data_IF_816444975836
#
_entry.id   IF_816444975836
#
_cell.length_a   1.000
_cell.length_b   1.000
_cell.length_c   1.000
_cell.angle_alpha   90.00
_cell.angle_beta   90.00
_cell.angle_gamma   90.00
#
_symmetry.space_group_name_H-M   'P 1'
#
loop_
_entity.id
_entity.type
_entity.pdbx_description
1 polymer ?
#
# COMPACT_ATOMS: atom_id res chain seq x y z
N UNK A 1 17.58 -37.96 -51.48
CA UNK A 1 18.31 -36.91 -50.90
C UNK A 1 17.50 -36.22 -49.58
N UNK A 2 17.28 -36.26 -48.30
CA UNK A 2 16.65 -35.52 -47.43
C UNK A 2 15.01 -34.38 -47.64
N UNK A 3 13.94 -34.85 -47.04
CA UNK A 3 13.75 -35.08 -45.56
C UNK A 3 13.63 -33.46 -45.14
N UNK A 4 12.71 -33.07 -44.81
CA UNK A 4 12.19 -32.71 -43.09
C UNK A 4 10.76 -32.18 -43.23
N UNK A 5 10.16 -33.79 -42.51
CA UNK A 5 8.94 -33.67 -42.06
C UNK A 5 9.01 -32.82 -40.69
N UNK A 6 7.30 -32.50 -40.65
CA UNK A 6 7.11 -31.26 -39.46
C UNK A 6 5.57 -30.62 -39.24
N UNK A 7 4.84 -31.78 -39.57
CA UNK A 7 3.30 -30.89 -39.13
C UNK A 7 3.16 -31.45 -37.66
N UNK A 8 3.32 -30.27 -37.15
CA UNK A 8 2.76 -30.58 -34.88
C UNK A 8 1.04 -30.46 -35.32
N UNK A 9 0.61 -31.88 -34.95
CA UNK A 9 -0.70 -31.66 -34.85
C UNK A 9 -0.96 -31.42 -33.59
N UNK A 10 -1.96 -30.28 -32.94
CA UNK A 10 -2.82 -30.01 -32.09
C UNK A 10 -3.97 -30.55 -31.96
N UNK A 11 -4.17 -31.74 -30.48
CA UNK A 11 -5.77 -32.37 -30.17
C UNK A 11 -6.28 -31.12 -29.43
N UNK A 12 -7.91 -31.07 -29.94
CA UNK A 12 -9.21 -30.23 -29.56
C UNK A 12 -8.98 -30.51 -28.06
N UNK A 13 -8.78 -29.95 -27.33
CA UNK A 13 -9.64 -30.19 -25.34
C UNK A 13 -11.25 -29.78 -25.54
N UNK A 14 -12.35 -30.80 -25.27
CA UNK A 14 -13.50 -30.61 -24.45
C UNK A 14 -13.42 -29.79 -23.92
N UNK A 15 -14.16 -28.69 -24.01
CA UNK A 15 -14.71 -27.62 -22.94
C UNK A 15 -15.41 -28.61 -21.76
N UNK A 16 -15.51 -29.42 -21.29
CA UNK A 16 -16.83 -29.64 -19.84
C UNK A 16 -17.13 -28.46 -19.18
N UNK A 17 -18.48 -28.75 -19.47
CA UNK A 17 -19.53 -27.80 -17.96
C UNK A 17 -19.07 -28.33 -17.21
N UNK A 18 -18.80 -27.44 -15.91
CA UNK A 18 -19.45 -27.67 -14.35
C UNK A 18 -19.96 -26.43 -14.05
N UNK A 19 -21.18 -26.26 -13.58
CA UNK A 19 -21.90 -25.97 -12.66
C UNK A 19 -21.02 -25.55 -11.63
N UNK A 20 -20.73 -24.53 -11.40
CA UNK A 20 -20.82 -23.45 -9.88
C UNK A 20 -22.04 -22.40 -9.52
N UNK A 21 -22.81 -23.18 -8.55
CA UNK A 21 -24.01 -22.64 -8.38
C UNK A 21 -23.36 -21.77 -6.91
N UNK A 22 -24.25 -20.32 -6.59
CA UNK A 22 -24.35 -19.48 -5.99
C UNK A 22 -23.79 -20.03 -4.82
N UNK A 23 -23.21 -18.50 -4.62
CA UNK A 23 -22.81 -17.88 -2.75
C UNK A 23 -22.94 -16.37 -2.74
N UNK A 24 -23.92 -16.08 -2.05
CA UNK A 24 -24.51 -14.83 -1.86
C UNK A 24 -23.83 -14.52 -0.87
N UNK A 25 -22.77 -13.46 -0.84
CA UNK A 25 -22.52 -12.63 0.58
C UNK A 25 -23.02 -10.79 0.69
N UNK A 26 -24.16 -11.21 1.36
CA UNK A 26 -24.97 -9.55 1.90
C UNK A 26 -24.17 -9.86 3.50
N UNK A 27 -23.41 -8.72 3.73
CA UNK A 27 -23.13 -8.08 5.58
C UNK A 27 -23.58 -6.73 5.34
N UNK A 28 -24.75 -6.87 5.88
CA UNK A 28 -25.15 -5.46 6.73
C UNK A 28 -24.62 -4.91 7.62
N UNK A 29 -23.92 -4.00 7.97
CA UNK A 29 -23.48 -3.42 9.21
C UNK A 29 -25.10 -2.46 9.79
N UNK A 30 -25.74 -2.41 10.48
CA UNK A 30 -26.25 -1.19 11.55
C UNK A 30 -25.49 0.00 12.39
N UNK A 31 -25.86 0.90 12.38
CA UNK A 31 -25.54 1.97 12.76
C UNK A 31 -25.12 2.05 14.84
N UNK A 32 -24.09 2.77 14.80
CA UNK A 32 -23.70 3.41 16.13
C UNK A 32 -24.90 4.50 16.96
N UNK A 33 -24.45 4.17 18.05
CA UNK A 33 -25.23 5.02 19.24
C UNK A 33 -24.73 5.30 20.04
N UNK A 34 -24.69 7.08 20.43
CA UNK A 34 -23.97 7.53 21.43
C UNK A 34 -24.87 7.47 22.41
N UNK A 35 -24.05 7.32 23.94
CA UNK A 35 -24.31 8.16 25.15
C UNK A 35 -23.73 8.09 26.83
N UNK A 36 -23.24 9.02 27.01
CA UNK A 36 -23.34 8.96 28.91
C UNK A 36 -21.62 9.47 29.35
N UNK A 37 -21.55 10.50 29.24
CA UNK A 37 -20.41 11.31 30.04
C UNK A 37 -20.56 10.81 31.21
N UNK A 38 -19.56 10.80 32.41
CA UNK A 38 -19.40 11.33 33.59
C UNK A 38 -18.37 11.96 33.96
N UNK A 39 -18.03 12.92 34.94
CA UNK A 39 -16.77 14.06 35.04
C UNK A 39 -16.25 13.42 36.82
N UNK A 40 -15.05 13.79 36.58
CA UNK A 40 -14.38 13.97 38.11
C UNK A 40 -13.52 12.92 38.68
N UNK A 41 -12.40 13.42 39.49
CA UNK A 41 -11.86 14.44 40.09
C UNK A 41 -10.28 13.95 40.73
N UNK A 42 -9.20 15.08 39.90
CA UNK A 42 -8.41 14.49 40.83
C UNK A 42 -7.87 15.93 41.96
N UNK A 43 -7.07 16.16 42.99
CA UNK A 43 -6.18 15.09 44.20
C UNK A 43 -5.95 15.31 45.71
N UNK A 44 -5.15 14.83 46.15
CA UNK A 44 -4.65 15.14 47.45
C UNK A 44 -3.65 14.81 47.97
N UNK A 45 -2.50 14.55 47.89
CA UNK A 45 -1.13 15.03 48.88
C UNK A 45 -1.86 15.39 50.23
N UNK A 46 -1.17 14.92 51.54
CA UNK A 46 -0.98 15.48 52.86
C UNK A 46 0.56 15.04 53.23
N UNK A 47 1.39 16.37 53.75
CA UNK A 47 2.47 16.04 54.60
C UNK A 47 2.13 16.01 55.74
N UNK A 48 3.19 15.97 56.69
CA UNK A 48 2.98 16.17 58.23
C UNK A 48 4.15 15.14 59.11
N UNK A 49 4.75 15.85 59.74
CA UNK A 49 5.41 16.79 60.64
C UNK A 49 5.15 17.17 61.69
N UNK A 50 6.07 16.59 62.33
CA UNK A 50 6.60 17.15 64.07
C UNK A 50 6.09 16.76 65.21
N UNK A 51 6.57 16.58 66.44
CA UNK A 51 6.26 17.01 67.93
C UNK A 51 6.20 15.82 68.68
N UNK A 52 7.15 15.33 70.00
CA UNK A 52 7.87 15.80 70.48
C UNK A 52 7.76 15.11 71.80
N UNK A 53 8.28 16.01 73.06
CA UNK A 53 8.39 15.83 74.78
C UNK A 53 9.33 14.05 75.01
N UNK A 54 10.57 14.65 76.04
CA UNK A 54 10.88 15.44 77.29
C UNK A 54 10.47 14.71 78.43
N UNK A 55 10.57 14.04 79.38
CA UNK A 55 12.38 14.59 80.41
C UNK A 55 12.58 13.31 81.05
N UNK A 56 13.61 13.17 81.12
CA UNK A 56 14.83 13.52 82.62
C UNK A 56 14.46 13.66 83.66
N UNK A 57 15.31 12.79 84.79
CA UNK A 57 16.02 12.92 86.20
C UNK A 57 16.62 11.20 86.41
N UNK A 58 17.52 11.29 87.05
CA UNK A 58 18.30 12.41 87.68
C UNK A 58 19.69 11.84 88.16
N UNK A 59 20.73 12.42 87.79
CA UNK A 59 21.76 12.21 88.63
C UNK A 59 22.18 12.44 90.11
N UNK A 60 23.50 10.84 91.00
CA UNK A 60 24.19 11.86 91.60
C UNK A 60 25.57 10.48 91.74
N UNK A 61 26.07 11.03 91.68
CA UNK A 61 28.09 10.80 91.84
C UNK A 61 27.68 10.72 93.34
N UNK A 62 29.64 9.94 94.02
CA UNK A 62 30.53 9.72 93.41
C UNK A 62 31.40 9.09 94.66
N UNK A 63 32.31 8.16 94.19
CA UNK A 63 33.75 8.29 94.76
C UNK A 63 33.78 7.14 96.19
N UNK A 64 35.02 6.38 96.67
CA UNK A 64 36.30 6.21 96.50
C UNK A 64 36.02 4.76 97.36
N UNK A 65 36.98 3.72 96.72
CA UNK A 65 38.51 3.80 97.35
C UNK A 65 37.97 2.75 98.83
N UNK A 66 38.72 1.35 98.66
CA UNK A 66 40.13 0.73 98.53
C UNK A 66 40.00 -0.82 99.32
N UNK A 67 41.15 -1.19 98.93
CA UNK A 67 41.70 -2.09 99.89
C UNK A 67 41.45 -3.61 100.19
N UNK A 68 41.51 -4.76 99.81
CA UNK A 68 42.08 -6.12 100.38
C UNK A 68 42.55 -5.31 102.04
N UNK A 69 41.69 -6.35 102.66
CA UNK A 69 42.89 -7.21 104.04
C UNK A 69 41.74 -8.68 103.95
N UNK A 70 42.51 -9.64 104.20
CA UNK A 70 42.92 -10.89 105.00
C UNK A 70 41.51 -11.19 105.82
N UNK A 71 41.82 -12.99 105.48
CA UNK A 71 42.01 -13.97 106.37
C UNK A 71 41.21 -14.76 107.19
N UNK A 72 40.83 -15.91 107.32
CA UNK A 72 40.52 -16.62 108.07
C UNK A 72 38.89 -16.72 108.49
N UNK A 73 38.48 -18.15 108.40
CA UNK A 73 38.19 -19.49 109.04
C UNK A 73 38.07 -19.22 110.69
N UNK A 74 37.07 -19.73 110.83
CA UNK A 74 36.52 -20.31 111.92
C UNK A 74 35.28 -20.92 112.56
N UNK A 75 34.30 -21.83 111.70
CA UNK A 75 33.79 -23.25 112.78
C UNK A 75 33.22 -22.29 113.89
N UNK A 76 31.75 -22.87 113.88
CA UNK A 76 30.76 -22.81 115.67
C UNK A 76 31.49 -24.57 115.67
N UNK A 77 31.63 -24.77 117.29
CA UNK A 77 31.49 -24.98 118.21
C UNK A 77 30.67 -25.76 118.85
N UNK A 78 31.17 -26.88 119.89
CA UNK A 78 30.51 -27.73 120.40
C UNK A 78 31.48 -28.30 121.81
N UNK A 79 31.59 -28.25 122.96
CA UNK A 79 31.00 -27.97 124.02
C UNK A 79 31.58 -27.50 125.53
N UNK A 80 31.33 -27.00 126.20
CA UNK A 80 31.39 -26.85 127.63
C UNK A 80 32.66 -26.29 128.36
N UNK A 81 32.46 -25.74 129.18
CA UNK A 81 32.74 -24.85 130.37
C UNK A 81 33.48 -25.96 131.70
N UNK A 82 34.45 -25.04 132.58
CA UNK A 82 34.66 -24.16 133.51
C UNK A 82 35.66 -24.29 134.40
N UNK A 83 36.31 -23.60 134.83
CA UNK A 83 37.32 -22.86 135.55
C UNK A 83 38.14 -23.19 136.31
N UNK A 84 39.12 -22.48 137.15
CA UNK A 84 39.84 -22.31 138.11
C UNK A 84 41.66 -22.84 137.99
N UNK A 85 42.42 -22.11 138.00
CA UNK A 85 44.21 -22.89 137.94
C UNK A 85 44.68 -23.21 139.27
N UNK A 86 45.35 -23.79 139.52
CA UNK A 86 47.08 -23.35 138.70
C UNK A 86 48.36 -24.66 138.89
N UNK A 87 49.56 -24.67 137.85
CA UNK A 87 50.55 -25.45 138.26
C UNK A 87 51.37 -25.63 137.05
N UNK A 88 52.71 -25.60 137.21
CA UNK A 88 53.78 -26.12 136.10
C UNK A 88 53.96 -27.10 135.76
N UNK A 89 54.28 -27.16 134.32
CA UNK A 89 55.39 -28.08 134.02
C UNK A 89 56.23 -28.20 132.65
N UNK A 90 57.22 -28.29 132.45
CA UNK A 90 57.75 -28.12 131.18
C UNK A 90 57.64 -29.71 130.20
N UNK A 91 57.74 -29.70 128.84
CA UNK A 91 58.80 -30.61 127.97
C UNK A 91 58.65 -30.81 127.26
N UNK A 92 59.53 -30.65 125.99
CA UNK A 92 60.40 -30.79 124.37
C UNK A 92 59.41 -30.80 123.30
N UNK A 93 60.22 -30.69 122.36
CA UNK A 93 59.87 -30.38 121.38
C UNK A 93 60.41 -31.64 120.39
N UNK A 94 59.60 -31.72 118.81
CA UNK A 94 59.61 -31.99 117.52
C UNK A 94 60.77 -31.86 116.36
N UNK A 95 61.14 -31.96 115.32
CA UNK A 95 62.18 -31.39 114.32
C UNK A 95 61.05 -31.70 113.18
N UNK A 96 60.70 -30.83 112.41
CA UNK A 96 60.70 -30.64 110.84
C UNK A 96 61.34 -30.18 109.80
N UNK A 97 61.66 -30.89 109.17
CA UNK A 97 62.39 -30.30 107.58
C UNK A 97 61.86 -29.43 106.63
N UNK A 98 62.13 -27.65 106.34
CA UNK A 98 61.72 -27.63 105.68
C UNK A 98 62.54 -27.31 103.97
N UNK A 99 62.03 -27.35 103.12
CA UNK A 99 62.99 -27.34 102.35
C UNK A 99 63.55 -25.35 101.63
N UNK A 100 64.59 -24.92 102.01
CA UNK A 100 65.22 -23.56 101.42
C UNK A 100 65.18 -23.32 100.09
N UNK A 101 63.97 -22.71 99.45
CA UNK A 101 64.65 -22.11 98.11
C UNK A 101 65.57 -21.04 98.14
N UNK A 102 66.62 -21.83 97.14
CA UNK A 102 67.99 -20.64 97.29
C UNK A 102 67.68 -20.08 95.96
N UNK A 103 67.11 -18.58 96.02
CA UNK A 103 67.40 -18.08 94.78
C UNK A 103 68.97 -17.23 94.78
N UNK A 104 69.08 -17.22 93.61
CA UNK A 104 70.47 -16.48 93.30
C UNK A 104 70.41 -15.16 92.18
N UNK A 105 70.46 -14.23 93.08
CA UNK A 105 70.53 -12.53 92.56
C UNK A 105 71.61 -12.80 91.29
N UNK A 106 71.34 -12.91 89.89
CA UNK A 106 72.48 -12.35 89.23
C UNK A 106 71.41 -11.38 88.40
N UNK A 107 72.42 -10.29 88.21
CA UNK A 107 72.31 -9.52 87.26
C UNK A 107 72.47 -9.55 86.16
N UNK A 108 71.79 -9.12 85.13
CA UNK A 108 72.08 -9.84 83.63
C UNK A 108 71.20 -8.62 82.70
N UNK A 109 71.80 -8.27 81.66
CA UNK A 109 70.93 -7.23 80.84
C UNK A 109 70.00 -7.83 79.82
N UNK A 110 68.76 -8.15 80.26
CA UNK A 110 67.83 -8.26 78.83
C UNK A 110 67.81 -7.33 77.46
N UNK A 111 68.27 -7.89 76.84
CA UNK A 111 68.48 -7.71 74.63
C UNK A 111 67.27 -8.29 74.45
N UNK A 112 66.75 -7.95 73.44
CA UNK A 112 65.62 -8.75 72.30
C UNK A 112 66.37 -9.30 71.61
N UNK A 113 66.28 -10.53 70.67
CA UNK A 113 67.05 -11.55 70.10
C UNK A 113 66.83 -11.02 68.97
N UNK A 114 65.58 -10.18 68.50
CA UNK A 114 65.34 -9.77 67.30
C UNK A 114 64.70 -8.70 67.39
N UNK A 115 64.79 -7.20 67.05
CA UNK A 115 64.02 -5.83 67.22
C UNK A 115 63.61 -5.52 65.49
N UNK A 116 62.30 -5.73 65.57
CA UNK A 116 61.29 -5.07 64.57
C UNK A 116 60.56 -3.65 64.99
N UNK A 117 61.12 -2.60 64.76
CA UNK A 117 60.35 -1.57 64.92
C UNK A 117 58.75 -1.50 64.00
N UNK A 118 58.05 -1.36 65.05
CA UNK A 118 56.66 -1.12 64.42
C UNK A 118 56.41 0.20 63.56
N UNK A 119 56.22 0.22 62.02
CA UNK A 119 56.09 1.62 62.01
C UNK A 119 54.75 1.79 61.26
N UNK A 120 54.10 2.70 60.96
CA UNK A 120 52.51 3.04 60.84
C UNK A 120 52.42 3.06 58.75
N UNK A 121 52.10 2.03 58.18
CA UNK A 121 52.14 1.92 56.63
C UNK A 121 51.88 3.29 56.26
N UNK A 122 51.16 4.06 56.52
CA UNK A 122 50.88 5.54 56.20
C UNK A 122 52.00 6.71 56.76
N UNK A 123 52.59 7.02 55.93
CA UNK A 123 53.12 8.39 56.12
C UNK A 123 52.42 9.71 56.87
N UNK A 124 52.63 10.31 57.64
CA UNK A 124 52.23 12.20 57.85
C UNK A 124 50.95 12.04 59.06
N UNK A 125 50.82 10.91 59.34
CA UNK A 125 49.33 10.78 60.46
C UNK A 125 49.85 10.97 61.73
N UNK A 126 49.15 12.10 62.67
CA UNK A 126 49.42 12.04 63.73
C UNK A 126 48.69 11.18 65.18
N UNK A 127 49.87 10.82 65.95
CA UNK A 127 49.23 9.95 67.23
C UNK A 127 48.50 10.41 67.71
N UNK A 128 46.84 9.65 67.93
CA UNK A 128 45.94 10.27 68.57
C UNK A 128 45.66 9.85 69.72
N UNK A 129 46.30 8.27 70.03
CA UNK A 129 46.12 7.65 71.34
C UNK A 129 47.29 6.54 71.12
N UNK A 130 48.09 6.59 71.92
CA UNK A 130 48.61 5.12 72.46
C UNK A 130 47.64 4.49 73.49
N UNK A 131 48.02 3.27 73.02
CA UNK A 131 47.52 1.70 73.87
C UNK A 131 47.43 0.85 74.44
N UNK A 132 49.28 0.89 74.49
CA UNK A 132 50.07 -0.12 75.02
C UNK A 132 51.50 0.65 75.70
N UNK A 133 51.55 0.11 77.20
CA UNK A 133 52.84 0.84 77.91
C UNK A 133 54.03 -0.22 77.66
N UNK A 134 55.03 0.71 77.94
CA UNK A 134 56.34 -0.44 77.61
C UNK A 134 56.32 -1.61 78.62
N UNK A 135 57.00 -2.93 78.06
CA UNK A 135 56.41 -4.14 79.11
C UNK A 135 55.47 -4.77 79.07
N UNK A 136 54.44 -4.50 78.12
CA UNK A 136 52.96 -5.27 77.83
C UNK A 136 53.67 -6.03 76.95
N UNK A 137 53.15 -7.83 77.26
CA UNK A 137 52.75 -8.48 76.07
C UNK A 137 52.02 -8.16 75.38
N UNK A 138 52.13 -8.16 74.05
CA UNK A 138 51.02 -7.67 73.10
C UNK A 138 51.12 -9.07 72.21
N UNK A 139 49.51 -9.18 71.48
CA UNK A 139 49.41 -10.43 70.45
C UNK A 139 49.46 -9.90 69.59
N UNK A 140 49.09 -10.72 68.21
CA UNK A 140 48.92 -10.78 66.66
C UNK A 140 47.41 -10.05 66.43
N UNK A 141 47.72 -8.61 66.22
CA UNK A 141 46.02 -8.30 66.00
C UNK A 141 45.83 -7.14 66.70
N UNK A 142 46.51 -7.09 67.81
CA UNK A 142 46.19 -5.93 69.05
C UNK A 142 46.43 -4.82 68.74
N UNK A 143 45.59 -3.67 68.65
CA UNK A 143 46.06 -2.18 68.44
C UNK A 143 46.57 -1.82 69.63
N UNK A 144 48.10 -1.11 69.01
CA UNK A 144 48.95 -0.66 69.87
C UNK A 144 48.92 1.22 70.10
N UNK A 145 48.51 1.62 69.10
CA UNK A 145 48.24 2.89 69.17
C UNK A 145 47.28 3.80 67.62
N UNK A 146 46.23 4.64 68.10
CA UNK A 146 45.16 4.97 67.17
C UNK A 146 45.97 6.46 66.82
N UNK A 147 45.74 6.42 65.26
CA UNK A 147 46.29 7.19 64.29
C UNK A 147 45.02 8.26 64.44
N UNK A 148 45.34 9.95 63.43
CA UNK A 148 44.38 10.70 63.28
C UNK A 148 44.18 10.44 61.94
N UNK A 149 42.65 9.99 61.74
CA UNK A 149 42.62 9.40 60.07
C UNK A 149 41.58 10.42 59.30
N UNK A 150 41.29 11.52 59.88
CA UNK A 150 40.34 12.19 59.76
C UNK A 150 40.51 13.00 58.26
N UNK A 151 42.05 12.37 57.82
CA UNK A 151 42.27 13.13 56.21
C UNK A 151 42.11 12.21 55.28
N UNK A 152 42.38 10.82 55.68
CA UNK A 152 42.32 9.65 55.04
C UNK A 152 40.56 9.18 54.66
N UNK A 153 40.26 9.78 55.63
CA UNK A 153 38.30 9.52 55.73
C UNK A 153 38.21 10.69 55.04
N UNK A 154 38.65 11.91 55.05
CA UNK A 154 37.93 12.84 54.22
C UNK A 154 38.45 12.15 52.28
N UNK A 155 39.84 11.89 52.48
CA UNK A 155 39.71 11.40 50.72
C UNK A 155 39.15 10.32 50.77
N UNK A 156 38.97 9.41 51.56
CA UNK A 156 37.54 7.99 51.37
C UNK A 156 36.58 8.52 50.68
N UNK A 157 36.03 9.61 51.25
CA UNK A 157 34.62 10.28 51.56
C UNK A 157 34.88 11.00 50.03
N UNK A 158 35.72 11.72 49.74
CA UNK A 158 35.78 12.32 48.65
C UNK A 158 35.86 11.59 47.54
N UNK A 159 36.41 10.40 47.14
CA UNK A 159 36.81 9.15 46.30
C UNK A 159 35.45 8.98 46.03
N UNK A 160 34.76 8.00 47.41
CA UNK A 160 33.39 7.70 47.31
C UNK A 160 32.47 8.44 46.40
N UNK A 161 32.05 9.88 46.79
CA UNK A 161 31.94 11.03 46.37
C UNK A 161 32.12 10.63 44.80
N UNK A 162 33.13 10.43 44.02
CA UNK A 162 33.11 10.45 42.62
C UNK A 162 33.24 9.45 42.23
N UNK A 163 33.17 8.36 42.59
CA UNK A 163 32.53 6.78 42.30
C UNK A 163 30.74 7.05 42.32
N UNK A 164 30.45 7.80 43.45
CA UNK A 164 28.78 8.01 43.31
C UNK A 164 28.51 8.58 41.84
N UNK A 165 29.19 10.05 41.84
CA UNK A 165 28.97 10.74 40.65
C UNK A 165 29.23 9.87 39.03
N UNK A 166 30.03 9.07 38.92
CA UNK A 166 30.48 8.72 37.81
C UNK A 166 29.39 7.63 37.39
N UNK A 167 28.98 7.08 38.72
CA UNK A 167 27.80 5.45 38.43
C UNK A 167 26.59 6.59 38.41
N UNK A 168 26.12 7.61 38.88
CA UNK A 168 25.14 8.53 38.11
C UNK A 168 25.54 8.81 36.78
N UNK A 169 26.32 9.16 36.40
CA UNK A 169 26.73 9.22 34.90
C UNK A 169 26.60 7.97 34.27
N UNK A 170 26.64 6.94 34.40
CA UNK A 170 26.20 5.45 33.78
C UNK A 170 25.10 5.34 33.28
N UNK A 171 23.95 5.59 34.57
CA UNK A 171 22.72 5.76 34.63
C UNK A 171 22.17 6.52 33.82
N UNK A 172 22.37 7.88 33.72
CA UNK A 172 21.77 9.05 32.63
C UNK A 172 22.06 8.33 31.12
N UNK A 173 23.72 7.42 30.51
CA UNK A 173 23.69 7.52 29.67
C UNK A 173 22.93 5.76 29.77
N UNK A 174 22.69 5.26 30.35
CA UNK A 174 21.85 4.07 30.36
C UNK A 174 20.56 4.47 29.62
N UNK A 175 20.04 5.35 30.72
CA UNK A 175 18.47 6.33 29.91
C UNK A 175 18.88 6.80 28.46
N UNK A 176 19.83 7.12 28.25
CA UNK A 176 19.80 8.12 26.94
C UNK A 176 19.76 6.79 25.95
N UNK A 177 20.52 5.39 25.93
CA UNK A 177 20.57 4.50 25.17
C UNK A 177 19.51 3.56 25.69
N UNK A 178 18.36 3.37 26.26
CA UNK A 178 17.01 3.18 26.25
C UNK A 178 16.28 3.79 25.28
N UNK A 179 16.78 5.06 25.14
CA UNK A 179 15.48 5.80 24.63
C UNK A 179 16.31 6.02 22.94
N UNK A 180 17.12 5.95 22.44
CA UNK A 180 17.98 5.65 21.72
C UNK A 180 17.14 4.42 20.53
N UNK A 181 17.23 3.65 21.79
CA UNK A 181 16.92 1.66 21.22
C UNK A 181 15.11 2.25 20.82
N UNK A 182 14.26 2.49 21.40
CA UNK A 182 13.23 3.25 21.19
C UNK A 182 12.92 4.33 20.10
N UNK A 183 14.14 5.02 19.46
CA UNK A 183 14.31 5.86 18.40
C UNK A 183 14.51 4.63 16.99
N UNK A 184 15.38 3.55 17.53
CA UNK A 184 15.25 2.34 15.98
C UNK A 184 14.19 2.06 16.00
N UNK A 185 13.08 1.17 17.14
CA UNK A 185 11.56 1.19 17.05
C UNK A 185 10.43 1.73 16.09
N UNK A 186 10.74 3.21 16.85
CA UNK A 186 9.81 4.15 15.41
C UNK A 186 10.46 4.34 14.16
N UNK A 187 11.60 4.16 13.88
CA UNK A 187 11.91 4.24 12.90
C UNK A 187 11.72 3.02 12.05
N UNK A 188 11.93 2.07 12.58
CA UNK A 188 11.27 0.65 11.81
C UNK A 188 9.92 0.50 11.70
N UNK A 189 9.38 0.87 12.70
CA UNK A 189 7.58 1.09 12.24
C UNK A 189 7.31 2.33 11.09
N UNK A 190 7.93 3.09 11.40
CA UNK A 190 8.00 4.19 10.06
C UNK A 190 8.10 3.68 8.51
N UNK A 191 9.35 2.76 8.41
CA UNK A 191 9.93 2.22 7.15
C UNK A 191 8.83 1.00 7.08
N UNK A 192 8.21 -0.06 7.66
CA UNK A 192 7.03 -0.59 7.34
C UNK A 192 6.29 -0.57 7.27
N UNK A 193 5.32 1.11 7.55
CA UNK A 193 4.29 1.81 7.58
C UNK A 193 4.81 2.43 5.91
N UNK A 194 5.76 2.83 5.60
CA UNK A 194 6.08 3.52 3.99
C UNK A 194 6.20 2.65 3.19
N UNK A 195 6.56 1.05 3.35
CA UNK A 195 6.54 -0.07 2.45
C UNK A 195 5.10 -1.09 2.60
N UNK A 196 4.16 -0.85 3.12
CA UNK A 196 2.58 -1.01 3.21
C UNK A 196 2.07 0.12 2.29
N UNK A 197 2.38 1.66 2.54
CA UNK A 197 1.55 2.80 1.98
C UNK A 197 2.44 2.46 0.14
N UNK A 198 3.74 1.64 -0.18
CA UNK A 198 4.11 1.65 -1.35
C UNK A 198 3.47 0.80 -2.11
N UNK A 199 2.98 -0.07 -1.33
CA UNK A 199 2.32 -1.21 -2.11
C UNK A 199 1.11 -1.17 -2.08
N UNK A 200 0.01 -0.82 -1.34
CA UNK A 200 -1.28 0.10 -1.65
C UNK A 200 -1.09 0.71 -2.97
N UNK A 201 -0.25 1.43 -3.03
CA UNK A 201 -0.08 2.13 -4.23
C UNK A 201 0.09 1.48 -5.83
N UNK A 202 0.91 0.17 -5.34
CA UNK A 202 1.00 -0.66 -6.43
C UNK A 202 -0.56 -1.60 -6.91
N UNK A 203 -0.72 -1.76 -5.91
CA UNK A 203 -2.66 -2.12 -6.19
C UNK A 203 -3.30 -0.87 -6.61
N UNK A 204 -2.78 -0.10 -6.45
CA UNK A 204 -3.72 1.04 -7.36
C UNK A 204 -3.58 1.22 -9.24
N UNK A 205 -1.95 0.76 -8.89
CA UNK A 205 -1.22 1.08 -10.37
C UNK A 205 -2.02 -0.50 -11.13
N UNK A 206 -2.37 -1.57 -10.44
CA UNK A 206 -2.81 -2.42 -10.90
C UNK A 206 -4.22 -1.98 -11.79
N UNK A 207 -5.36 -1.70 -10.53
CA UNK A 207 -6.37 -0.99 -10.87
C UNK A 207 -5.97 -0.31 -12.08
N UNK A 208 -5.54 0.83 -12.01
CA UNK A 208 -4.96 2.16 -13.18
C UNK A 208 -4.77 1.10 -14.65
N UNK A 209 -4.23 -0.18 -14.57
CA UNK A 209 -3.83 -0.64 -15.66
C UNK A 209 -4.82 -1.77 -15.99
N UNK A 210 -5.96 -1.90 -15.11
CA UNK A 210 -7.09 -3.04 -15.45
C UNK A 210 -7.83 -2.17 -15.96
N UNK A 211 -8.35 -0.74 -15.72
CA UNK A 211 -8.97 -0.13 -16.24
C UNK A 211 -9.02 0.39 -17.77
N UNK A 212 -7.78 0.91 -18.14
CA UNK A 212 -6.98 0.87 -19.39
C UNK A 212 -7.05 -0.46 -20.18
N UNK A 213 -7.06 -1.35 -19.42
CA UNK A 213 -6.86 -2.11 -20.70
C UNK A 213 -8.47 -2.47 -21.04
N UNK A 214 -9.07 -2.23 -19.94
CA UNK A 214 -11.12 -2.40 -20.66
C UNK A 214 -11.18 -1.32 -21.47
N UNK A 215 -10.60 0.11 -20.80
CA UNK A 215 -10.82 1.17 -22.21
C UNK A 215 -10.21 0.55 -23.38
N UNK A 216 -9.27 0.36 -23.48
CA UNK A 216 -8.78 -0.33 -24.92
C UNK A 216 -9.70 -1.49 -25.81
N UNK A 217 -10.21 -2.40 -24.97
CA UNK A 217 -11.02 -3.29 -25.06
C UNK A 217 -12.41 -2.84 -25.93
N UNK A 218 -12.85 -1.81 -24.99
CA UNK A 218 -14.04 -1.04 -25.16
C UNK A 218 -13.98 -0.20 -26.33
N UNK A 219 -12.84 0.16 -27.20
CA UNK A 219 -12.09 1.24 -28.15
C UNK A 219 -12.01 0.38 -29.42
N UNK A 220 -11.65 -1.13 -29.18
CA UNK A 220 -11.59 -1.84 -30.02
C UNK A 220 -13.27 -2.87 -30.28
N UNK A 221 -13.28 -2.66 -29.72
CA UNK A 221 -15.12 -2.79 -29.96
C UNK A 221 -16.20 -1.56 -30.86
N UNK A 222 -16.24 -0.82 -30.20
CA UNK A 222 -16.37 0.80 -31.44
C UNK A 222 -15.94 0.55 -32.25
N UNK A 223 -14.67 0.38 -32.90
CA UNK A 223 -14.03 0.77 -34.02
C UNK A 223 -14.59 -0.90 -34.95
N UNK A 224 -14.14 -2.27 -34.47
CA UNK A 224 -15.39 -2.92 -34.49
C UNK A 224 -17.01 -2.35 -35.71
N UNK A 225 -17.53 -1.90 -34.65
CA UNK A 225 -19.09 -1.52 -34.92
C UNK A 225 -19.29 -0.14 -36.16
N UNK A 226 -18.60 0.47 -36.00
CA UNK A 226 -17.83 1.12 -36.93
C UNK A 226 -17.42 1.22 -38.47
N UNK A 227 -16.93 -0.44 -38.43
CA UNK A 227 -16.36 -1.09 -39.35
C UNK A 227 -17.56 -1.49 -40.15
N UNK A 228 -18.29 -2.31 -39.37
CA UNK A 228 -19.82 -2.75 -39.72
C UNK A 228 -20.32 -1.89 -40.12
N UNK A 229 -20.87 -0.25 -40.11
CA UNK A 229 -21.44 0.32 -40.21
C UNK A 229 -20.87 1.44 -41.23
N UNK A 230 -19.66 1.13 -41.75
CA UNK A 230 -18.82 1.28 -42.98
C UNK A 230 -19.50 0.65 -44.34
N UNK A 231 -19.11 -0.73 -43.87
CA UNK A 231 -19.59 -2.08 -44.80
C UNK A 231 -21.21 -1.75 -45.09
N UNK A 232 -22.32 -1.59 -44.28
CA UNK A 232 -23.50 -1.57 -44.39
C UNK A 232 -23.57 -0.44 -45.39
N UNK A 233 -22.94 1.11 -45.22
CA UNK A 233 -23.32 1.99 -46.18
C UNK A 233 -22.69 1.75 -47.58
N UNK A 234 -21.39 0.89 -47.70
CA UNK A 234 -21.27 0.46 -49.22
C UNK A 234 -21.97 -0.56 -49.45
N UNK A 235 -22.70 -1.42 -48.83
CA UNK A 235 -23.88 -1.85 -49.51
C UNK A 235 -25.05 -0.96 -49.86
N UNK A 236 -25.64 -0.53 -49.20
CA UNK A 236 -26.92 0.50 -49.84
C UNK A 236 -25.99 1.52 -50.40
N UNK A 237 -24.92 1.82 -51.16
CA UNK A 237 -24.31 2.17 -52.09
C UNK A 237 -24.61 1.32 -53.47
N UNK A 238 -24.74 0.45 -53.14
CA UNK A 238 -24.81 -0.72 -54.59
C UNK A 238 -25.90 -0.87 -54.76
N UNK A 239 -26.52 -1.26 -53.57
CA UNK A 239 -27.91 -1.29 -53.70
C UNK A 239 -29.06 0.30 -54.81
N UNK A 240 -28.15 1.48 -54.42
CA UNK A 240 -28.41 2.78 -55.26
C UNK A 240 -27.73 2.62 -56.58
N UNK A 241 -26.90 2.27 -56.65
CA UNK A 241 -26.11 1.59 -58.03
C UNK A 241 -27.04 0.68 -58.89
N UNK A 242 -27.58 -0.38 -57.92
CA UNK A 242 -28.39 -1.03 -59.11
C UNK A 242 -29.92 -0.70 -59.66
N UNK A 243 -30.58 0.52 -58.95
CA UNK A 243 -31.20 1.21 -59.09
C UNK A 243 -31.07 2.25 -59.88
N UNK A 244 -30.09 2.57 -60.01
CA UNK A 244 -29.71 3.34 -61.07
C UNK A 244 -29.58 2.77 -62.73
N UNK A 245 -28.86 1.47 -62.61
CA UNK A 245 -29.00 0.66 -63.78
C UNK A 245 -30.10 0.21 -63.65
N UNK A 246 -31.03 -0.13 -63.36
CA UNK A 246 -31.98 -0.30 -63.55
C UNK A 246 -33.28 0.93 -64.39
N UNK A 247 -32.88 2.14 -63.71
CA UNK A 247 -33.72 3.25 -64.63
C UNK A 247 -32.77 3.22 -66.12
N UNK A 248 -31.75 3.01 -66.58
CA UNK A 248 -31.02 3.44 -67.56
C UNK A 248 -31.61 2.22 -68.77
N UNK A 249 -31.78 0.93 -67.71
CA UNK A 249 -32.50 -0.36 -68.64
C UNK A 249 -34.20 0.67 -69.25
N UNK A 250 -35.02 1.03 -68.20
CA UNK A 250 -36.32 1.32 -68.32
C UNK A 250 -36.01 2.45 -69.83
N UNK A 251 -35.08 3.32 -69.60
CA UNK A 251 -34.75 4.52 -70.72
C UNK A 251 -34.64 3.87 -72.15
N UNK A 252 -33.61 2.81 -72.22
CA UNK A 252 -33.54 1.81 -73.36
C UNK A 252 -35.35 1.55 -73.94
N UNK A 253 -36.07 0.51 -73.08
CA UNK A 253 -37.04 0.46 -73.47
C UNK A 253 -38.19 1.84 -73.92
N UNK A 254 -38.08 2.63 -73.06
CA UNK A 254 -38.66 3.75 -73.69
C UNK A 254 -38.11 4.42 -74.72
N UNK A 255 -36.97 3.96 -75.24
CA UNK A 255 -36.36 4.34 -76.54
C UNK A 255 -36.55 3.73 -77.80
N UNK A 256 -37.11 2.53 -77.56
CA UNK A 256 -37.61 1.25 -78.38
C UNK A 256 -38.85 1.34 -78.74
N UNK A 257 -39.68 2.03 -77.80
CA UNK A 257 -41.07 2.15 -77.60
C UNK A 257 -41.13 3.06 -78.47
N UNK A 258 -40.26 4.49 -78.60
CA UNK A 258 -40.41 5.54 -79.72
C UNK A 258 -40.12 5.23 -80.73
N UNK A 259 -38.64 4.43 -81.24
CA UNK A 259 -38.87 3.87 -82.75
C UNK A 259 -39.74 3.00 -83.01
N UNK A 260 -40.76 2.24 -82.27
CA UNK A 260 -41.86 1.70 -82.90
C UNK A 260 -42.99 2.73 -83.24
N UNK A 261 -42.79 3.72 -82.47
CA UNK A 261 -43.90 4.86 -82.76
C UNK A 261 -43.38 5.59 -84.31
N UNK A 262 -42.43 5.84 -84.92
CA UNK A 262 -41.66 6.48 -85.76
C UNK A 262 -41.74 5.77 -86.60
N UNK A 263 -41.58 3.85 -86.84
CA UNK A 263 -41.83 2.98 -87.24
C UNK A 263 -43.49 2.98 -88.26
N UNK A 264 -44.11 3.11 -86.87
CA UNK A 264 -45.55 3.13 -87.23
C UNK A 264 -46.18 4.38 -87.96
N UNK A 265 -45.82 5.71 -87.61
CA UNK A 265 -45.57 6.89 -88.39
C UNK A 265 -45.16 6.82 -89.74
N UNK A 266 -44.64 6.41 -90.11
CA UNK A 266 -44.22 5.85 -91.64
C UNK A 266 -45.10 5.24 -92.20
N UNK A 267 -45.48 4.40 -91.78
CA UNK A 267 -46.46 3.22 -92.36
C UNK A 267 -48.09 4.32 -92.40
N UNK A 268 -48.58 5.19 -91.48
CA UNK A 268 -49.48 5.67 -91.81
C UNK A 268 -49.42 6.92 -93.03
N UNK A 269 -47.88 7.20 -92.79
CA UNK A 269 -47.66 8.39 -93.88
C UNK A 269 -47.59 7.39 -95.50
N UNK A 270 -47.58 5.90 -95.75
CA UNK A 270 -47.31 5.33 -96.74
C UNK A 270 -49.11 4.93 -96.92
N UNK A 271 -50.08 4.82 -96.44
CA UNK A 271 -51.41 4.17 -96.27
C UNK A 271 -51.84 5.82 -96.26
N UNK A 272 -51.67 6.67 -96.07
CA UNK A 272 -52.21 8.05 -96.30
C UNK A 272 -51.85 8.30 -97.52
N UNK A 273 -50.83 8.34 -98.43
CA UNK A 273 -50.30 8.48 -99.74
C UNK A 273 -51.02 7.90 -100.26
N UNK A 274 -51.48 6.02 -100.21
CA UNK A 274 -52.39 5.37 -101.01
C UNK A 274 -53.42 5.40 -101.06
N UNK A 275 -54.32 6.22 -100.45
CA UNK A 275 -55.45 6.64 -100.16
C UNK A 275 -55.61 7.90 -100.89
N UNK A 276 -54.76 8.52 -100.96
CA UNK A 276 -54.87 10.26 -101.53
C UNK A 276 -54.75 9.55 -103.21
N UNK A 277 -53.69 8.68 -103.45
CA UNK A 277 -53.82 7.92 -104.86
C UNK A 277 -54.76 7.19 -105.46
N UNK A 278 -55.24 6.81 -104.70
CA UNK A 278 -56.92 5.88 -104.72
C UNK A 278 -57.79 6.80 -104.92
N UNK A 279 -57.85 7.97 -104.02
CA UNK A 279 -59.04 9.22 -104.52
C UNK A 279 -58.78 9.74 -105.38
N UNK A 280 -58.04 10.25 -105.84
CA UNK A 280 -57.44 10.98 -107.12
C UNK A 280 -57.93 10.25 -108.64
N UNK A 281 -57.48 8.94 -108.96
CA UNK A 281 -57.89 7.82 -109.38
C UNK A 281 -59.64 8.17 -109.85
N UNK A 282 -60.32 7.49 -108.24
CA UNK A 282 -61.30 7.78 -108.39
C UNK A 282 -62.51 9.12 -108.81
N UNK A 283 -61.73 10.02 -108.80
CA UNK A 283 -61.78 11.34 -109.37
C UNK A 283 -62.28 11.43 -110.65
N UNK A 284 -60.74 10.88 -111.28
CA UNK A 284 -60.47 11.13 -112.55
C UNK A 284 -61.56 9.96 -112.98
N UNK A 285 -61.45 9.23 -112.54
CA UNK A 285 -62.34 8.20 -112.99
C UNK A 285 -64.02 8.40 -112.96
N UNK A 286 -64.67 9.10 -112.30
CA UNK A 286 -65.73 10.01 -112.09
C UNK A 286 -66.12 10.95 -113.07
N UNK A 287 -65.21 11.45 -113.40
CA UNK A 287 -65.39 12.89 -114.99
C UNK A 287 -65.46 11.80 -115.90
N UNK A 288 -64.51 10.45 -116.45
CA UNK A 288 -64.51 9.60 -117.86
C UNK A 288 -65.76 9.32 -117.98
N UNK A 289 -66.27 8.54 -116.70
CA UNK A 289 -67.95 8.20 -116.70
C UNK A 289 -68.62 9.08 -117.26
N UNK A 290 -68.93 10.36 -116.28
CA UNK A 290 -69.77 11.14 -117.28
C UNK A 290 -69.62 11.24 -118.60
N UNK A 291 -68.18 11.23 -119.17
CA UNK A 291 -67.84 11.59 -120.52
C UNK A 291 -68.77 10.58 -121.55
N UNK A 292 -69.38 9.40 -120.73
CA UNK A 292 -69.08 8.09 -120.87
C UNK A 292 -68.27 6.85 -121.61
N UNK A 293 -67.07 7.11 -121.48
CA UNK A 293 -65.79 6.52 -121.97
C UNK A 293 -65.01 5.17 -120.89
N UNK A 294 -65.62 4.87 -119.53
CA UNK A 294 -66.06 3.86 -119.05
C UNK A 294 -66.97 3.19 -118.13
N UNK A 295 -67.55 2.10 -118.08
CA UNK A 295 -68.02 1.49 -117.21
C UNK A 295 -68.43 1.56 -115.89
N UNK A 296 -69.71 1.13 -115.52
CA UNK A 296 -70.32 1.40 -114.00
C UNK A 296 -69.53 0.76 -113.36
N UNK A 297 -68.67 -0.91 -113.51
CA UNK A 297 -67.86 -1.71 -112.70
C UNK A 297 -66.53 -1.28 -112.56
N UNK A 298 -66.32 -0.33 -113.91
CA UNK A 298 -64.73 -0.16 -113.50
C UNK A 298 -64.78 1.17 -112.57
N UNK A 299 -65.97 2.48 -112.40
CA UNK A 299 -65.61 3.24 -111.35
C UNK A 299 -66.23 2.63 -109.73
N UNK A 300 -67.34 1.53 -109.82
CA UNK A 300 -67.15 0.85 -108.74
C UNK A 300 -66.26 0.24 -107.94
N UNK A 301 -65.64 -0.28 -108.89
CA UNK A 301 -64.06 -0.74 -108.67
C UNK A 301 -63.20 0.32 -108.06
N UNK A 302 -62.33 1.32 -108.62
CA UNK A 302 -62.57 2.51 -107.87
C UNK A 302 -63.02 2.68 -106.76
N UNK A 303 -63.84 3.27 -106.17
CA UNK A 303 -64.33 3.05 -105.39
C UNK A 303 -64.52 2.57 -104.33
N UNK A 304 -64.40 1.09 -104.32
CA UNK A 304 -64.00 0.25 -103.35
C UNK A 304 -63.12 0.29 -103.55
N UNK A 305 -61.44 0.40 -104.18
CA UNK A 305 -60.55 0.76 -104.27
C UNK A 305 -60.21 1.98 -102.57
N UNK A 306 -60.77 2.70 -103.02
CA UNK A 306 -60.77 4.54 -101.94
C UNK A 306 -61.19 3.71 -100.36
N UNK A 307 -62.67 3.07 -100.36
CA UNK A 307 -62.57 2.23 -99.02
C UNK A 307 -61.77 1.76 -98.66
N UNK A 308 -60.94 0.91 -99.53
CA UNK A 308 -59.96 -0.42 -99.13
C UNK A 308 -58.46 0.65 -98.11
N UNK A 309 -58.16 1.70 -98.89
CA UNK A 309 -57.41 2.63 -99.01
C UNK A 309 -57.47 3.04 -97.26
N UNK A 310 -58.55 4.15 -97.63
CA UNK A 310 -59.44 4.35 -96.29
C UNK A 310 -59.15 3.71 -94.72
N UNK A 311 -59.52 2.18 -94.99
CA UNK A 311 -59.25 1.05 -93.87
C UNK A 311 -57.80 0.96 -93.77
N UNK A 312 -57.37 1.19 -94.61
CA UNK A 312 -55.56 0.92 -94.43
C UNK A 312 -55.20 2.12 -93.35
N UNK A 313 -55.52 3.34 -93.84
CA UNK A 313 -55.45 4.53 -92.89
C UNK A 313 -55.70 4.29 -91.06
N UNK A 314 -57.25 4.03 -91.13
CA UNK A 314 -57.59 3.29 -90.05
C UNK A 314 -56.76 2.68 -89.31
N UNK A 315 -56.49 1.04 -89.80
CA UNK A 315 -55.72 0.59 -89.15
C UNK A 315 -54.21 1.04 -89.11
N UNK A 316 -53.39 2.14 -89.59
CA UNK A 316 -52.43 2.57 -89.65
C UNK A 316 -52.53 3.25 -88.24
N UNK A 317 -53.75 4.24 -88.13
CA UNK A 317 -53.71 5.09 -87.28
C UNK A 317 -53.51 4.36 -85.75
N UNK A 318 -55.18 3.16 -85.66
CA UNK A 318 -54.95 2.80 -84.75
C UNK A 318 -53.79 1.71 -84.17
N UNK A 319 -52.78 1.67 -85.20
CA UNK A 319 -51.37 0.96 -84.75
C UNK A 319 -50.33 2.48 -84.06
N UNK A 320 -50.95 3.31 -84.30
CA UNK A 320 -49.84 4.36 -83.50
C UNK A 320 -50.09 4.63 -82.40
N UNK A 321 -51.91 4.16 -81.86
CA UNK A 321 -51.95 4.76 -80.71
C UNK A 321 -51.35 3.51 -79.93
N UNK A 322 -51.84 2.25 -80.75
CA UNK A 322 -51.05 1.03 -79.71
C UNK A 322 -49.82 1.74 -79.19
N UNK A 323 -49.06 1.91 -80.24
CA UNK A 323 -47.22 2.30 -80.19
C UNK A 323 -47.09 3.15 -78.92
N UNK A 324 -47.97 4.33 -79.19
CA UNK A 324 -48.13 5.29 -78.19
C UNK A 324 -48.43 5.15 -76.83
N UNK A 325 -49.36 4.33 -76.88
CA UNK A 325 -49.88 3.77 -75.08
C UNK A 325 -48.75 2.61 -74.74
N UNK A 326 -47.52 2.06 -75.49
CA UNK A 326 -46.49 1.35 -74.77
C UNK A 326 -45.41 2.51 -74.68
N UNK A 327 -45.25 3.68 -75.14
CA UNK A 327 -44.52 4.92 -74.54
C UNK A 327 -44.80 4.85 -73.37
N UNK A 328 -46.09 5.43 -73.30
CA UNK A 328 -47.16 5.96 -71.65
C UNK A 328 -46.18 4.63 -70.69
N UNK A 329 -46.53 4.09 -71.23
CA UNK A 329 -45.99 2.86 -70.15
C UNK A 329 -44.71 2.52 -69.91
N UNK A 330 -43.56 2.87 -70.92
CA UNK A 330 -42.74 2.75 -70.37
C UNK A 330 -42.07 4.10 -70.04
N UNK A 331 -42.77 5.37 -70.37
CA UNK A 331 -42.46 6.74 -68.74
C UNK A 331 -43.05 6.44 -67.49
N UNK A 332 -44.30 5.61 -67.37
CA UNK A 332 -44.35 5.22 -65.92
C UNK A 332 -43.48 4.34 -65.33
N UNK A 333 -42.49 3.55 -66.03
CA UNK A 333 -42.27 2.45 -65.85
C UNK A 333 -40.39 3.35 -65.21
N UNK A 334 -40.21 4.33 -65.90
CA UNK A 334 -39.20 5.13 -65.59
C UNK A 334 -39.27 5.98 -64.24
N UNK A 335 -40.81 6.57 -64.02
CA UNK A 335 -41.10 7.42 -63.27
C UNK A 335 -41.45 6.54 -61.98
N UNK A 336 -41.77 5.24 -62.23
CA UNK A 336 -40.88 3.85 -60.81
C UNK A 336 -40.01 3.64 -60.75
N UNK A 337 -38.82 3.93 -61.41
CA UNK A 337 -37.67 3.47 -61.40
C UNK A 337 -37.22 5.50 -60.81
N UNK A 338 -37.11 6.15 -60.68
CA UNK A 338 -36.54 7.27 -60.60
C UNK A 338 -37.02 6.90 -58.69
N UNK A 339 -38.34 6.76 -58.53
CA UNK A 339 -38.87 6.91 -56.59
C UNK A 339 -37.53 6.02 -56.28
N UNK A 340 -37.82 4.74 -56.83
CA UNK A 340 -36.87 3.58 -56.60
C UNK A 340 -35.51 4.30 -56.13
N UNK A 341 -35.01 5.25 -57.21
CA UNK A 341 -33.34 5.48 -56.51
C UNK A 341 -33.46 7.08 -55.40
N UNK A 342 -34.85 7.60 -55.35
CA UNK A 342 -34.85 8.54 -54.47
C UNK A 342 -34.87 7.62 -53.37
N UNK A 343 -36.00 6.55 -52.62
CA UNK A 343 -35.38 5.49 -51.54
C UNK A 343 -34.28 5.06 -51.05
N UNK A 344 -34.04 4.89 -52.57
CA UNK A 344 -32.19 4.19 -51.99
C UNK A 344 -31.18 5.27 -51.35
N UNK A 345 -31.34 6.80 -52.16
CA UNK A 345 -30.47 7.72 -51.70
C UNK A 345 -30.79 7.94 -50.43
N UNK A 346 -32.61 7.93 -49.82
CA UNK A 346 -32.87 8.09 -48.85
C UNK A 346 -32.41 7.18 -47.83
N UNK A 347 -31.76 5.49 -48.29
CA UNK A 347 -31.13 4.85 -47.46
C UNK A 347 -29.74 5.34 -47.32
N UNK A 348 -28.95 5.42 -48.69
CA UNK A 348 -27.41 6.03 -47.95
C UNK A 348 -27.81 6.80 -47.24
N UNK A 349 -28.13 8.13 -46.82
CA UNK A 349 -28.24 9.24 -46.38
C UNK A 349 -28.21 8.59 -44.98
N UNK A 350 -29.38 7.93 -44.50
CA UNK A 350 -29.63 7.07 -43.12
C UNK A 350 -28.51 6.52 -42.75
N UNK A 351 -27.93 5.40 -43.85
CA UNK A 351 -26.42 4.82 -43.75
C UNK A 351 -25.13 5.56 -43.20
N UNK A 352 -24.96 6.97 -44.00
CA UNK A 352 -23.94 7.56 -44.03
C UNK A 352 -24.16 8.46 -42.39
N UNK A 353 -25.43 8.90 -42.02
CA UNK A 353 -25.61 9.36 -40.40
C UNK A 353 -25.10 8.34 -39.34
N UNK A 354 -25.66 6.96 -39.57
CA UNK A 354 -25.06 5.84 -38.57
C UNK A 354 -23.59 5.80 -38.83
N UNK A 355 -22.70 5.81 -39.64
CA UNK A 355 -21.23 6.30 -39.66
C UNK A 355 -20.78 6.98 -39.15
N UNK A 356 -21.28 8.16 -38.87
CA UNK A 356 -20.57 9.51 -38.49
C UNK A 356 -21.21 9.47 -36.63
N UNK A 357 -22.26 8.55 -36.61
CA UNK A 357 -22.41 8.16 -35.12
C UNK A 357 -21.18 7.31 -34.68
N UNK A 358 -21.13 6.15 -35.18
CA UNK A 358 -20.12 5.32 -35.18
C UNK A 358 -18.65 5.81 -34.57
N UNK A 359 -18.28 7.12 -35.75
CA UNK A 359 -16.98 7.63 -35.61
C UNK A 359 -16.89 8.64 -34.34
N UNK A 360 -18.04 9.12 -33.95
CA UNK A 360 -18.52 9.95 -32.78
C UNK A 360 -18.49 9.18 -31.86
N UNK A 361 -18.79 8.35 -31.73
CA UNK A 361 -18.49 6.95 -30.63
C UNK A 361 -17.05 6.51 -30.69
N UNK A 362 -16.20 6.06 -32.06
CA UNK A 362 -15.02 6.10 -31.64
C UNK A 362 -14.25 6.91 -30.81
N UNK A 363 -14.23 8.60 -31.38
CA UNK A 363 -13.90 9.25 -30.85
C UNK A 363 -14.08 9.48 -29.17
N UNK A 364 -15.10 9.29 -28.68
CA UNK A 364 -15.49 9.02 -27.24
C UNK A 364 -15.13 8.15 -26.55
N UNK A 365 -14.70 7.19 -27.38
CA UNK A 365 -13.66 5.83 -26.69
C UNK A 365 -12.20 6.38 -26.86
N UNK A 366 -11.90 6.54 -27.49
CA UNK A 366 -10.32 7.18 -27.90
C UNK A 366 -10.28 8.06 -26.31
N UNK A 367 -11.28 9.19 -26.12
CA UNK A 367 -10.58 10.23 -24.81
C UNK A 367 -11.03 9.25 -23.72
N UNK A 368 -11.41 8.10 -23.50
CA UNK A 368 -11.85 7.33 -22.32
C UNK A 368 -10.24 6.28 -21.94
N UNK A 369 -10.01 6.13 -23.42
CA UNK A 369 -8.63 5.35 -22.96
C UNK A 369 -7.40 6.33 -22.89
N UNK A 370 -7.55 7.90 -23.32
CA UNK A 370 -6.41 8.71 -22.37
C UNK A 370 -6.61 9.17 -21.39
N UNK A 371 -7.79 9.11 -21.23
CA UNK A 371 -8.11 9.87 -19.60
C UNK A 371 -7.95 8.17 -18.53
N UNK A 372 -7.73 6.94 -19.20
CA UNK A 372 -7.24 5.99 -17.88
C UNK A 372 -5.91 5.64 -18.05
N UNK A 373 -4.99 6.09 -19.60
CA UNK A 373 -3.56 6.40 -19.86
C UNK A 373 -3.01 7.23 -18.64
N UNK A 374 -3.92 8.89 -18.55
CA UNK A 374 -3.28 9.60 -17.72
C UNK A 374 -3.16 9.16 -16.27
N UNK A 375 -4.51 8.75 -15.79
CA UNK A 375 -4.71 7.99 -14.33
C UNK A 375 -3.43 6.93 -14.03
N UNK A 376 -3.01 6.32 -14.92
CA UNK A 376 -2.02 5.19 -14.91
C UNK A 376 -1.03 5.61 -14.67
N UNK A 377 -0.55 6.91 -15.57
CA UNK A 377 0.50 7.95 -15.32
C UNK A 377 0.80 8.15 -13.92
N UNK A 378 -0.15 8.78 -13.06
CA UNK A 378 -0.35 9.56 -12.05
C UNK A 378 -0.63 8.83 -10.94
N UNK A 379 -0.40 7.08 -11.05
CA UNK A 379 -0.12 6.12 -10.00
C UNK A 379 1.26 6.24 -9.95
N UNK A 380 1.68 5.85 -11.36
CA UNK A 380 3.09 5.81 -11.46
C UNK A 380 3.91 6.91 -10.75
N UNK A 381 3.65 8.25 -10.94
CA UNK A 381 4.01 8.98 -10.49
C UNK A 381 4.02 8.97 -8.66
N UNK A 382 2.96 8.69 -8.37
CA UNK A 382 2.57 8.34 -6.60
C UNK A 382 3.64 7.50 -6.56
N UNK A 383 3.69 5.82 -7.07
CA UNK A 383 4.79 5.00 -6.80
C UNK A 383 6.50 5.71 -6.53
N UNK A 384 6.47 6.63 -7.57
CA UNK A 384 7.91 6.60 -7.91
C UNK A 384 8.26 7.57 -5.86
N UNK A 385 6.97 8.38 -5.25
CA UNK A 385 7.07 9.43 -4.58
C UNK A 385 7.06 8.21 -3.27
N UNK A 386 5.88 7.28 -3.00
CA UNK A 386 5.69 6.39 -2.71
C UNK A 386 7.88 5.72 -2.54
N UNK A 387 8.05 5.02 -2.90
CA UNK A 387 9.33 4.77 -3.17
C UNK A 387 10.76 5.53 -2.78
N UNK A 388 10.82 6.47 -2.59
CA UNK A 388 11.47 7.47 -2.26
C UNK A 388 11.35 8.09 -0.81
N UNK A 389 9.55 7.58 -0.49
CA UNK A 389 9.81 7.53 1.00
C UNK A 389 10.23 6.18 1.88
N UNK A 390 10.51 5.30 0.90
CA UNK A 390 10.46 4.50 1.74
C UNK A 390 12.29 4.30 1.86
N UNK A 391 13.12 4.82 1.12
CA UNK A 391 14.58 5.16 1.21
C UNK A 391 15.02 5.93 1.61
N UNK A 392 14.08 6.89 2.05
CA UNK A 392 14.55 7.98 3.34
C UNK A 392 13.94 7.20 4.58
N UNK A 393 12.92 6.64 4.94
CA UNK A 393 12.57 6.01 6.13
C UNK A 393 13.43 4.86 6.37
N UNK A 394 14.33 3.72 5.52
CA UNK A 394 15.33 2.99 5.68
C UNK A 394 16.65 3.63 5.85
N UNK A 395 17.09 5.36 5.40
CA UNK A 395 17.67 5.70 5.93
C UNK A 395 18.08 5.85 7.17
N UNK A 396 16.88 6.80 8.08
CA UNK A 396 16.50 7.13 8.97
C UNK A 396 16.61 5.82 9.82
N UNK A 397 16.14 4.36 9.63
CA UNK A 397 16.74 3.49 10.56
C UNK A 397 18.40 2.92 10.55
N UNK A 398 18.85 3.25 9.52
CA UNK A 398 19.97 3.23 9.63
C UNK A 398 21.19 4.20 10.55
N UNK A 399 20.24 6.05 10.67
CA UNK A 399 20.87 6.52 11.11
C UNK A 399 20.51 6.18 12.89
N UNK A 400 19.50 6.03 13.08
CA UNK A 400 19.18 6.01 14.59
C UNK A 400 19.78 4.52 14.97
N UNK A 401 20.31 3.45 14.00
CA UNK A 401 20.83 2.05 14.71
C UNK A 401 22.44 2.71 15.19
N UNK A 402 22.81 4.00 14.27
CA UNK A 402 24.29 4.25 14.68
C UNK A 402 24.42 5.40 15.85
N UNK A 403 23.05 5.74 16.21
CA UNK A 403 23.19 6.30 17.28
C UNK A 403 22.89 5.38 18.73
N UNK A 404 22.25 4.41 18.86
CA UNK A 404 22.34 3.20 19.24
C UNK A 404 23.82 3.10 19.62
N UNK A 405 24.53 2.53 18.53
CA UNK A 405 25.80 2.05 18.89
C UNK A 405 26.65 3.13 19.40
N UNK A 406 26.75 4.55 19.22
CA UNK A 406 27.28 5.79 19.61
C UNK A 406 27.10 5.81 21.66
N UNK A 407 25.71 5.79 21.72
CA UNK A 407 24.96 5.83 23.18
C UNK A 407 25.93 4.68 23.51
N UNK A 408 25.91 3.53 23.30
CA UNK A 408 26.38 1.91 23.74
C UNK A 408 28.40 2.32 24.49
N UNK A 409 28.63 3.30 23.13
CA UNK A 409 30.20 3.29 23.25
C UNK A 409 30.57 4.36 24.26
N UNK A 410 29.38 5.55 24.40
CA UNK A 410 29.47 6.13 25.46
C UNK A 410 29.38 5.47 26.98
N UNK A 411 28.11 5.05 26.97
CA UNK A 411 28.31 3.85 28.76
C UNK A 411 29.47 2.94 28.66
N UNK A 412 30.34 2.11 27.76
CA UNK A 412 31.47 1.47 27.82
C UNK A 412 32.80 2.97 28.66
N UNK A 413 33.01 3.95 28.29
CA UNK A 413 33.50 5.21 28.76
C UNK A 413 32.99 5.08 29.72
N UNK A 414 32.41 5.32 30.01
CA UNK A 414 31.72 5.86 31.52
C UNK A 414 31.99 5.00 32.71
N UNK A 415 31.43 3.53 32.31
CA UNK A 415 31.48 2.54 32.91
C UNK A 415 33.12 2.09 33.18
N UNK A 416 34.38 2.44 32.50
CA UNK A 416 35.75 2.82 32.19
C UNK A 416 36.28 3.32 33.28
N UNK A 417 35.80 4.64 33.41
CA UNK A 417 36.09 5.83 34.56
C UNK A 417 35.49 5.32 36.24
N UNK A 418 34.27 4.51 36.18
CA UNK A 418 33.71 4.08 37.07
C UNK A 418 34.54 2.91 37.68
N UNK A 419 35.10 2.44 36.72
CA UNK A 419 36.24 1.40 37.44
C UNK A 419 37.26 1.71 37.34
N UNK A 420 38.11 2.63 37.02
CA UNK A 420 39.12 3.16 37.32
C UNK A 420 38.57 4.63 38.71
N UNK A 421 37.49 4.99 39.14
CA UNK A 421 37.89 5.52 40.12
C UNK A 421 37.84 4.72 41.85
N UNK A 422 36.73 3.66 41.38
CA UNK A 422 36.78 2.05 42.13
C UNK A 422 38.18 1.76 42.67
N UNK A 423 39.45 1.25 41.25
CA UNK A 423 40.60 0.94 41.85
C UNK A 423 41.06 1.97 42.18
N UNK A 424 40.72 3.20 42.72
CA UNK A 424 41.39 4.00 43.62
C UNK A 424 41.06 4.31 45.09
N UNK A 425 39.96 3.27 45.06
CA UNK A 425 39.00 3.52 46.48
C UNK A 425 40.20 2.15 47.17
N UNK A 426 40.43 0.89 46.78
CA UNK A 426 41.25 -0.19 46.81
C UNK A 426 42.59 0.62 47.27
#
# INVERSE_FOLDING_TARGET
MASIDGHKLYPKVEEDKEDIQDINYTKKFPHQKNKGGWKGLIPGIVIGVIASVVSMQLLSKPKQNTEANTTSTQTITGVVETNVSPSMSVTVAKVELATVERTLDATGSVVAFDLLPVLPQANGLQIQQVLVDEGEKVTQGQVMAILDDSVLKSQINQAKSQVASARSEVEQRRAAHSKTKVGVEQATAAWEQAIADRDGVKATIAQAKAGRDEAFAGLKQTKASRDDAVAALKQTQASRNDAVAALKQTQASRNDALASVAQTEAKLAEAKAEEEQAMRDFERYQTLKSEGVISSQELETRSTAVKTAREGVRVAEANIDSAKAKVEIAEANISSAKAKIEIAEANVSSAKAKVDIANSNVSSAEARVESAEASLSSSMAQLRSAEAKVNSAKANVSSARAEVESALSNIDSAMANVSSDEDRLE
#
